data_IF_685450135395
#
_entry.id   IF_685450135395
#
_cell.length_a   1.000
_cell.length_b   1.000
_cell.length_c   1.000
_cell.angle_alpha   90.00
_cell.angle_beta   90.00
_cell.angle_gamma   90.00
#
_symmetry.space_group_name_H-M   'P 1'
#
loop_
_entity.id
_entity.type
_entity.pdbx_description
1 polymer ?
#
# COMPACT_ATOMS: atom_id res chain seq x y z
N UNK A 1 -31.87 -8.50 52.22
CA UNK A 1 -32.91 -8.42 50.87
C UNK A 1 -32.67 -10.37 50.56
N UNK A 2 -34.43 -10.24 50.83
CA UNK A 2 -34.93 -11.59 51.11
C UNK A 2 -35.29 -12.11 49.60
N UNK A 3 -34.58 -13.39 48.95
CA UNK A 3 -34.96 -14.15 47.22
C UNK A 3 -35.98 -15.08 47.72
N UNK A 4 -36.86 -14.30 47.47
CA UNK A 4 -38.66 -15.86 47.77
C UNK A 4 -38.09 -16.47 46.31
N UNK A 5 -37.77 -17.97 46.48
CA UNK A 5 -37.93 -18.77 45.44
C UNK A 5 -39.41 -19.51 45.27
N UNK A 6 -40.04 -18.69 44.30
CA UNK A 6 -41.18 -19.74 43.84
C UNK A 6 -41.10 -20.95 43.08
N UNK A 7 -41.68 -22.09 43.44
CA UNK A 7 -41.78 -22.98 42.86
C UNK A 7 -43.23 -23.38 41.32
N UNK A 8 -42.73 -23.31 40.59
CA UNK A 8 -43.26 -23.39 39.04
C UNK A 8 -43.72 -24.99 38.71
N UNK A 9 -44.38 -25.59 39.37
CA UNK A 9 -44.85 -27.16 38.56
C UNK A 9 -45.42 -26.80 37.44
N UNK A 10 -45.11 -26.85 36.56
CA UNK A 10 -45.63 -27.30 35.41
C UNK A 10 -46.75 -28.54 35.05
N UNK A 11 -48.19 -28.80 34.88
CA UNK A 11 -48.94 -30.04 34.88
C UNK A 11 -48.43 -30.69 33.53
N UNK A 12 -47.79 -31.43 33.41
CA UNK A 12 -47.85 -32.49 31.94
C UNK A 12 -49.18 -33.03 31.86
N UNK A 13 -50.01 -32.92 30.51
CA UNK A 13 -51.25 -33.50 30.68
C UNK A 13 -50.67 -34.81 29.56
N UNK A 14 -51.54 -35.82 29.79
CA UNK A 14 -50.76 -36.84 29.17
C UNK A 14 -51.21 -36.83 27.31
N UNK A 15 -49.63 -36.62 26.48
CA UNK A 15 -49.64 -36.18 25.31
C UNK A 15 -50.36 -37.96 24.89
N UNK A 16 -50.97 -37.63 24.04
CA UNK A 16 -52.09 -38.86 23.61
C UNK A 16 -50.87 -39.53 22.40
N UNK A 17 -50.96 -41.20 22.22
CA UNK A 17 -49.99 -41.52 21.32
C UNK A 17 -50.09 -41.15 19.96
N UNK A 18 -50.66 -40.47 19.48
CA UNK A 18 -50.87 -40.15 18.18
C UNK A 18 -49.64 -38.93 18.17
N UNK A 19 -48.94 -38.29 19.09
CA UNK A 19 -48.59 -36.87 18.82
C UNK A 19 -47.06 -37.41 19.24
N UNK A 20 -46.97 -38.17 19.89
CA UNK A 20 -46.17 -39.41 20.26
C UNK A 20 -45.47 -39.91 18.83
N UNK A 21 -46.39 -40.47 18.10
CA UNK A 21 -45.64 -41.55 16.76
C UNK A 21 -45.05 -40.36 15.75
N UNK A 22 -46.15 -38.77 15.89
CA UNK A 22 -45.73 -38.16 14.89
C UNK A 22 -44.33 -37.16 14.99
N UNK A 23 -43.99 -37.29 16.22
CA UNK A 23 -42.69 -36.67 16.61
C UNK A 23 -41.90 -37.38 16.27
N UNK A 24 -41.74 -39.03 16.40
CA UNK A 24 -40.73 -40.22 16.51
C UNK A 24 -40.78 -40.00 14.74
N UNK A 25 -41.65 -40.10 13.74
CA UNK A 25 -41.51 -40.06 12.04
C UNK A 25 -41.05 -38.69 11.75
N UNK A 26 -41.49 -37.17 12.26
CA UNK A 26 -40.55 -36.14 12.11
C UNK A 26 -39.20 -36.38 12.53
N UNK A 27 -38.80 -37.03 13.67
CA UNK A 27 -37.69 -37.65 14.36
C UNK A 27 -36.82 -38.24 12.98
N UNK A 28 -37.58 -39.26 12.81
CA UNK A 28 -36.75 -40.48 12.11
C UNK A 28 -36.43 -40.06 10.22
N UNK A 29 -37.22 -38.47 10.02
CA UNK A 29 -37.13 -38.27 8.57
C UNK A 29 -35.82 -37.45 8.71
N UNK A 30 -35.56 -36.55 10.09
CA UNK A 30 -34.31 -35.87 10.30
C UNK A 30 -32.98 -36.79 10.05
N UNK A 31 -33.10 -37.60 10.95
CA UNK A 31 -31.85 -38.58 10.65
C UNK A 31 -31.34 -38.94 9.29
N UNK A 32 -32.49 -38.84 8.69
CA UNK A 32 -31.87 -39.85 7.31
C UNK A 32 -31.88 -38.64 6.24
N UNK A 33 -32.01 -37.14 6.81
CA UNK A 33 -31.20 -36.43 5.63
C UNK A 33 -30.09 -35.91 6.18
N UNK A 34 -29.18 -36.47 7.13
CA UNK A 34 -28.19 -35.24 7.58
C UNK A 34 -26.74 -36.32 6.84
N UNK A 35 -26.88 -37.62 5.91
CA UNK A 35 -25.90 -38.74 5.67
C UNK A 35 -25.72 -37.72 3.89
N UNK A 36 -25.17 -36.49 3.63
CA UNK A 36 -24.62 -35.97 2.52
C UNK A 36 -23.45 -34.50 2.59
N UNK A 37 -23.20 -34.59 3.77
CA UNK A 37 -22.43 -33.59 4.31
C UNK A 37 -21.08 -33.43 3.68
N UNK A 38 -20.73 -33.67 2.08
CA UNK A 38 -19.95 -33.84 1.29
C UNK A 38 -18.90 -31.87 2.07
N UNK A 39 -17.76 -32.88 2.96
CA UNK A 39 -16.67 -32.20 3.52
C UNK A 39 -16.05 -31.79 1.81
N UNK A 40 -16.55 -30.59 1.49
CA UNK A 40 -15.57 -30.05 0.23
C UNK A 40 -14.22 -29.74 0.43
N UNK A 41 -13.41 -30.57 0.57
CA UNK A 41 -11.81 -30.03 0.24
C UNK A 41 -11.63 -28.98 -0.04
N UNK A 42 -10.59 -28.46 1.22
CA UNK A 42 -10.32 -26.62 0.29
C UNK A 42 -9.83 -26.99 -1.11
N UNK A 43 -10.01 -26.37 -1.98
CA UNK A 43 -9.39 -26.82 -3.14
C UNK A 43 -7.41 -26.36 -3.21
N UNK A 44 -7.42 -27.79 -3.64
CA UNK A 44 -5.59 -27.69 -3.22
C UNK A 44 -4.70 -26.59 -3.77
N UNK A 45 -4.40 -25.78 -3.26
CA UNK A 45 -3.51 -24.08 -4.18
C UNK A 45 -2.64 -25.24 -4.74
N UNK A 46 -2.59 -25.03 -6.01
CA UNK A 46 -1.80 -25.18 -6.64
C UNK A 46 -0.79 -24.48 -6.37
N UNK A 47 0.41 -25.19 -5.81
CA UNK A 47 1.79 -25.01 -5.48
C UNK A 47 2.18 -24.21 -6.78
N UNK A 48 2.50 -22.23 -6.71
CA UNK A 48 2.93 -21.31 -7.47
C UNK A 48 4.19 -21.77 -7.84
N UNK A 49 4.50 -22.71 -9.15
CA UNK A 49 5.76 -22.69 -9.96
C UNK A 49 7.15 -21.08 -9.33
N UNK A 50 8.04 -21.16 -9.06
CA UNK A 50 9.46 -19.54 -7.83
C UNK A 50 8.54 -18.81 -9.28
N UNK A 51 8.52 -18.06 -9.09
CA UNK A 51 8.43 -16.76 -9.97
C UNK A 51 9.80 -16.32 -9.68
N UNK A 52 10.09 -15.84 -10.97
CA UNK A 52 11.81 -15.28 -11.19
C UNK A 52 11.42 -13.89 -10.42
N UNK A 53 10.29 -13.36 -10.45
CA UNK A 53 10.49 -12.20 -9.64
C UNK A 53 9.05 -11.58 -9.14
N UNK A 54 9.18 -10.50 -8.67
CA UNK A 54 8.12 -9.45 -8.17
C UNK A 54 7.64 -8.55 -8.39
N UNK A 55 6.26 -7.80 -8.84
CA UNK A 55 6.25 -6.43 -8.73
C UNK A 55 5.04 -6.28 -7.97
N UNK A 56 5.29 -4.82 -7.18
CA UNK A 56 4.25 -4.76 -6.12
C UNK A 56 3.57 -3.44 -6.36
N UNK A 57 2.26 -2.76 -6.52
CA UNK A 57 1.86 -1.75 -7.05
C UNK A 57 1.03 -0.86 -5.30
N UNK A 58 1.45 0.27 -5.06
CA UNK A 58 0.65 0.59 -3.87
C UNK A 58 0.10 1.83 -4.22
N UNK A 59 -0.79 1.95 -4.01
CA UNK A 59 -2.02 2.99 -4.13
C UNK A 59 -1.91 3.56 -2.93
N UNK A 60 -1.13 4.62 -2.56
CA UNK A 60 -1.23 5.18 -1.00
C UNK A 60 -2.83 6.02 -1.01
N UNK A 61 -2.96 5.47 0.16
CA UNK A 61 -4.81 6.15 -0.21
C UNK A 61 -5.41 5.14 -0.37
N UNK A 62 -4.99 4.63 -1.32
CA UNK A 62 -6.31 4.01 -2.19
C UNK A 62 -7.69 2.72 -2.11
N UNK A 63 -8.46 3.33 -1.07
CA UNK A 63 -9.39 2.10 -0.42
C UNK A 63 -10.71 1.42 -1.80
N UNK A 64 -11.07 0.71 -1.65
CA UNK A 64 -12.29 0.26 -2.46
C UNK A 64 -13.33 1.48 -3.17
N UNK A 65 -13.70 1.85 -2.66
CA UNK A 65 -13.93 3.28 -3.07
C UNK A 65 -13.45 4.13 -4.00
N UNK A 66 -12.00 4.25 -4.13
CA UNK A 66 -11.37 4.85 -4.89
C UNK A 66 -11.13 4.22 -6.00
N UNK A 67 -11.04 2.85 -5.96
CA UNK A 67 -11.27 2.43 -7.25
C UNK A 67 -12.76 2.26 -7.93
N UNK A 68 -13.68 2.70 -7.20
CA UNK A 68 -15.09 2.22 -7.91
C UNK A 68 -14.97 3.63 -8.92
N UNK A 69 -14.66 5.11 -7.56
CA UNK A 69 -15.20 5.97 -8.89
C UNK A 69 -13.79 6.17 -9.67
N UNK A 70 -12.73 5.52 -9.64
CA UNK A 70 -11.75 5.35 -10.76
C UNK A 70 -12.26 4.64 -11.89
N UNK A 71 -13.18 4.10 -11.73
CA UNK A 71 -13.94 2.85 -13.10
C UNK A 71 -14.83 3.67 -13.21
N UNK A 72 -15.84 4.65 -12.49
CA UNK A 72 -16.98 5.51 -13.33
C UNK A 72 -16.41 6.51 -14.16
N UNK A 73 -15.06 7.04 -13.54
CA UNK A 73 -14.51 8.09 -14.17
C UNK A 73 -14.09 7.57 -15.46
N UNK A 74 -13.61 6.41 -15.79
CA UNK A 74 -12.73 6.59 -16.94
C UNK A 74 -13.53 5.23 -17.84
N UNK A 75 -14.70 5.33 -17.67
CA UNK A 75 -16.02 4.40 -18.55
C UNK A 75 -17.18 4.12 -18.02
N UNK A 76 -17.51 5.17 -16.85
CA UNK A 76 -18.98 5.20 -16.49
C UNK A 76 -19.36 4.04 -16.19
N UNK A 77 -20.31 3.14 -15.98
CA UNK A 77 -20.80 2.30 -15.26
C UNK A 77 -20.55 1.20 -15.43
N UNK A 78 -19.68 0.81 -16.65
CA UNK A 78 -18.49 -0.22 -16.80
C UNK A 78 -17.78 -0.17 -17.51
N UNK A 79 -17.11 0.65 -16.79
CA UNK A 79 -15.67 0.66 -17.12
C UNK A 79 -15.50 0.00 -16.35
N UNK A 80 -14.02 -0.34 -16.83
CA UNK A 80 -13.08 -1.24 -15.96
C UNK A 80 -11.64 -1.24 -15.73
N UNK A 81 -10.87 -1.50 -15.02
CA UNK A 81 -9.72 -0.93 -14.44
C UNK A 81 -8.52 -2.17 -14.53
N UNK A 82 -7.57 -2.07 -14.71
CA UNK A 82 -6.24 -3.40 -15.15
C UNK A 82 -6.45 -4.04 -14.11
N UNK A 83 -6.42 -3.26 -12.68
CA UNK A 83 -6.92 -3.90 -11.47
C UNK A 83 -7.92 -4.82 -11.57
N UNK A 84 -8.66 -4.93 -12.06
CA UNK A 84 -10.18 -5.64 -11.82
C UNK A 84 -9.92 -6.81 -12.66
N UNK A 85 -8.38 -7.08 -13.59
CA UNK A 85 -8.49 -8.05 -14.91
C UNK A 85 -7.24 -9.16 -14.03
N UNK A 86 -6.82 -9.01 -12.23
CA UNK A 86 -6.14 -9.64 -11.65
C UNK A 86 -6.91 -10.77 -11.32
N UNK A 87 -6.52 -12.23 -11.16
CA UNK A 87 -7.26 -12.82 -10.80
C UNK A 87 -7.69 -13.88 -9.40
N UNK A 88 -6.77 -13.07 -8.35
CA UNK A 88 -7.06 -13.19 -7.01
C UNK A 88 -7.39 -11.69 -6.74
N UNK A 89 -8.31 -11.73 -5.28
CA UNK A 89 -8.74 -10.63 -4.89
C UNK A 89 -8.93 -11.09 -3.12
N UNK A 90 -8.36 -10.02 -2.89
CA UNK A 90 -8.17 -10.56 -0.74
C UNK A 90 -8.48 -9.13 -0.18
N UNK A 91 -9.45 -9.07 1.03
CA UNK A 91 -8.84 -7.75 1.60
C UNK A 91 -8.15 -8.24 2.90
N UNK A 92 -7.03 -6.52 3.42
CA UNK A 92 -6.49 -6.56 4.21
C UNK A 92 -6.79 -5.76 5.35
N UNK A 93 -6.48 -6.07 6.02
CA UNK A 93 -6.65 -5.46 8.02
C UNK A 93 -5.49 -4.10 7.97
N UNK A 94 -5.51 -3.42 8.34
CA UNK A 94 -4.46 -2.11 7.88
C UNK A 94 -4.08 -1.63 9.28
N UNK A 95 -4.65 -1.89 10.20
CA UNK A 95 -4.65 -1.22 11.86
C UNK A 95 -2.88 -1.11 11.97
N UNK A 96 -2.31 -0.48 12.62
CA UNK A 96 -0.84 -0.43 13.05
C UNK A 96 -0.35 -1.22 14.56
N UNK A 97 0.51 -1.35 15.28
CA UNK A 97 0.76 -1.80 16.29
C UNK A 97 -0.05 -0.69 17.40
N UNK A 98 -0.12 0.56 17.02
CA UNK A 98 -0.42 1.55 18.33
C UNK A 98 -1.99 2.45 18.09
N UNK A 99 -2.80 1.90 16.69
CA UNK A 99 -3.66 2.83 16.26
C UNK A 99 -4.43 1.83 15.63
N UNK A 100 -6.09 1.74 15.44
CA UNK A 100 -6.41 1.29 14.40
C UNK A 100 -7.06 2.13 13.12
N UNK A 101 -6.39 3.24 13.06
CA UNK A 101 -5.87 3.83 11.80
C UNK A 101 -4.43 4.22 11.59
N UNK A 102 -4.00 2.90 10.45
CA UNK A 102 -2.65 3.34 10.10
C UNK A 102 -2.22 4.38 9.81
N UNK A 103 -0.89 5.21 9.39
CA UNK A 103 0.14 6.08 8.54
C UNK A 103 0.58 5.14 7.26
N UNK A 104 1.18 6.08 6.25
CA UNK A 104 1.99 5.13 5.64
C UNK A 104 3.46 4.45 6.13
N UNK A 105 3.46 5.19 7.09
CA UNK A 105 5.25 4.43 7.22
C UNK A 105 4.77 2.90 8.05
N UNK A 106 3.55 2.83 8.92
CA UNK A 106 3.93 1.31 9.24
C UNK A 106 2.62 1.01 8.96
N UNK A 107 1.81 1.50 7.85
CA UNK A 107 1.28 0.35 6.67
C UNK A 107 2.79 -0.05 5.71
N UNK A 108 3.61 0.73 5.11
CA UNK A 108 4.40 0.18 4.39
C UNK A 108 5.44 -0.77 5.04
N UNK A 109 5.44 -0.66 5.91
CA UNK A 109 6.42 -1.28 7.14
C UNK A 109 5.81 -2.90 7.08
N UNK A 110 4.69 -2.86 7.48
CA UNK A 110 4.09 -4.18 7.36
C UNK A 110 3.90 -4.95 6.16
N UNK A 111 4.08 -3.94 4.76
CA UNK A 111 3.83 -4.74 3.22
C UNK A 111 5.56 -5.00 3.10
N UNK A 112 6.34 -4.29 3.91
CA UNK A 112 7.61 -4.38 3.17
C UNK A 112 8.60 -5.68 3.94
N UNK A 113 8.32 -5.58 5.48
CA UNK A 113 8.72 -6.28 6.31
C UNK A 113 8.20 -7.65 6.66
N UNK A 114 6.86 -7.61 6.77
CA UNK A 114 5.84 -8.35 7.09
C UNK A 114 5.45 -8.63 8.83
N UNK A 115 5.85 -7.64 9.52
CA UNK A 115 5.92 -7.23 11.05
C UNK A 115 5.10 -5.82 11.20
N UNK A 116 3.96 -5.69 11.77
CA UNK A 116 3.20 -4.39 12.07
C UNK A 116 4.14 -3.72 12.92
N UNK A 117 4.05 -2.03 12.52
CA UNK A 117 4.50 -1.01 13.80
C UNK A 117 3.79 0.18 14.75
N UNK A 118 4.28 0.52 15.15
CA UNK A 118 3.59 1.90 15.74
C UNK A 118 3.85 3.47 14.66
N UNK A 119 2.61 3.99 14.16
CA UNK A 119 2.64 4.61 13.55
C UNK A 119 4.12 6.10 13.32
N UNK A 120 4.29 6.25 12.11
CA UNK A 120 5.23 7.16 12.04
C UNK A 120 6.73 6.68 11.84
N UNK A 121 6.69 5.44 12.12
CA UNK A 121 7.85 4.99 12.40
C UNK A 121 8.38 3.48 10.59
N UNK A 122 9.63 3.45 10.07
CA UNK A 122 9.79 3.27 9.21
C UNK A 122 10.90 1.54 9.28
N UNK A 123 10.44 0.60 8.57
CA UNK A 123 11.50 -0.46 9.01
C UNK A 123 11.97 -1.28 10.43
N UNK A 124 11.44 -1.03 11.84
CA UNK A 124 11.35 -1.11 13.16
C UNK A 124 10.13 -1.82 13.53
N UNK A 125 10.41 -2.44 14.62
CA UNK A 125 8.86 -3.88 15.28
C UNK A 125 8.82 -2.83 15.93
N UNK A 126 7.47 -3.29 16.53
CA UNK A 126 6.58 -2.06 17.73
C UNK A 126 7.33 -2.09 18.74
N UNK A 127 8.69 -2.33 19.62
CA UNK A 127 9.17 -1.71 20.25
C UNK A 127 9.59 -0.35 20.12
N UNK A 128 9.47 0.42 18.92
CA UNK A 128 10.02 1.57 19.12
C UNK A 128 9.08 2.67 19.39
N UNK A 129 9.22 3.87 19.48
CA UNK A 129 8.01 5.05 19.82
C UNK A 129 8.61 5.88 18.84
N UNK A 130 7.90 6.23 18.73
CA UNK A 130 7.56 7.50 17.44
C UNK A 130 8.74 8.48 18.01
N UNK A 131 9.80 9.39 17.34
CA UNK A 131 10.32 10.44 17.09
C UNK A 131 11.39 10.47 18.57
N UNK A 132 11.37 8.93 19.58
CA UNK A 132 12.11 8.79 21.21
C UNK A 132 12.70 7.78 20.85
N UNK A 133 12.26 6.77 20.54
CA UNK A 133 13.33 5.35 20.81
C UNK A 133 12.93 4.64 19.31
N UNK A 134 13.97 4.06 19.15
CA UNK A 134 14.53 3.08 18.41
C UNK A 134 13.89 1.70 18.70
N UNK A 135 13.18 0.85 17.24
CA UNK A 135 12.81 -0.34 17.71
C UNK A 135 13.93 -1.53 17.64
N UNK A 136 13.69 -2.79 17.50
CA UNK A 136 14.65 -3.97 16.61
C UNK A 136 14.41 -3.64 15.49
N UNK A 137 15.38 -3.33 14.36
CA UNK A 137 15.97 -3.32 13.01
C UNK A 137 14.68 -4.33 12.41
N UNK A 138 14.00 -4.13 11.45
CA UNK A 138 13.65 -5.26 10.25
C UNK A 138 13.88 -5.45 8.90
N UNK A 139 13.86 -6.84 8.91
CA UNK A 139 14.71 -6.33 6.95
C UNK A 139 13.55 -6.86 6.03
N UNK A 140 13.65 -5.98 5.21
CA UNK A 140 12.31 -5.89 4.50
C UNK A 140 12.65 -6.76 3.51
N UNK A 141 12.00 -6.96 2.33
CA UNK A 141 11.65 -7.67 1.43
C UNK A 141 12.47 -7.56 0.08
N UNK A 142 13.30 -6.09 0.00
CA UNK A 142 13.77 -5.55 -0.72
C UNK A 142 15.57 -5.83 -0.42
N UNK A 143 15.43 -5.77 1.00
CA UNK A 143 17.10 -6.26 1.31
C UNK A 143 17.10 -7.90 1.39
N UNK A 144 16.14 -8.87 1.84
CA UNK A 144 15.94 -10.28 1.38
C UNK A 144 16.75 -10.52 -0.29
N UNK A 145 16.12 -9.56 -0.90
CA UNK A 145 15.99 -9.93 -2.21
C UNK A 145 17.29 -9.33 -2.89
N UNK A 146 18.21 -8.55 -2.20
CA UNK A 146 19.31 -7.73 -2.23
C UNK A 146 20.54 -9.15 -2.25
N UNK A 147 20.01 -9.91 -0.80
CA UNK A 147 21.15 -10.37 -0.43
C UNK A 147 20.84 -11.99 -1.61
N UNK A 148 19.68 -11.99 -1.64
CA UNK A 148 19.78 -13.16 -3.24
C UNK A 148 20.50 -12.81 -4.30
N UNK A 149 20.66 -11.67 -4.32
CA UNK A 149 21.42 -11.09 -5.74
C UNK A 149 20.31 -10.86 -6.98
N UNK A 150 19.47 -10.25 -5.95
CA UNK A 150 18.45 -9.97 -7.05
C UNK A 150 18.52 -8.33 -7.61
N UNK A 151 17.92 -8.21 -8.52
CA UNK A 151 17.75 -6.55 -8.31
C UNK A 151 16.54 -5.86 -7.47
N UNK A 152 17.00 -5.12 -7.87
CA UNK A 152 15.90 -3.99 -6.69
C UNK A 152 15.40 -2.77 -7.30
N UNK A 153 14.41 -2.24 -7.38
CA UNK A 153 13.71 -1.08 -8.01
C UNK A 153 12.40 -0.27 -7.26
N UNK A 154 12.59 0.66 -6.64
CA UNK A 154 12.31 1.29 -6.24
C UNK A 154 11.20 2.13 -7.12
N UNK A 155 10.16 2.87 -7.41
CA UNK A 155 9.20 3.67 -8.17
C UNK A 155 8.78 4.66 -7.33
N UNK A 156 8.41 5.77 -7.18
CA UNK A 156 7.19 6.84 -6.84
C UNK A 156 7.24 7.72 -7.41
N UNK A 157 5.83 8.07 -7.43
CA UNK A 157 5.20 9.92 -7.54
C UNK A 157 5.97 10.77 -6.59
N UNK A 158 5.92 10.24 -5.16
CA UNK A 158 6.52 11.18 -3.98
C UNK A 158 7.73 11.66 -4.50
N UNK A 159 8.38 11.89 -2.84
CA UNK A 159 9.86 12.01 -2.61
C UNK A 159 10.68 10.54 -2.59
N UNK A 160 11.64 10.21 -2.99
CA UNK A 160 12.42 9.40 -2.57
C UNK A 160 12.28 8.87 -1.05
N UNK A 161 12.30 9.65 -0.44
CA UNK A 161 12.59 9.49 1.13
C UNK A 161 11.02 9.36 1.90
N UNK A 162 10.00 9.99 1.05
CA UNK A 162 8.50 9.27 1.34
C UNK A 162 8.56 8.37 2.17
N UNK A 163 7.54 8.25 3.18
CA UNK A 163 7.41 6.66 3.98
C UNK A 163 7.31 5.76 3.06
N UNK A 164 6.63 5.61 2.08
CA UNK A 164 6.22 4.51 1.43
C UNK A 164 6.88 3.55 0.53
N UNK A 165 8.16 4.31 0.01
CA UNK A 165 9.27 3.78 -0.66
C UNK A 165 10.34 3.55 0.37
N UNK A 166 10.51 4.78 1.44
CA UNK A 166 11.20 4.71 2.43
C UNK A 166 11.37 3.51 3.26
N UNK A 167 10.22 2.70 3.49
CA UNK A 167 10.12 1.45 4.37
C UNK A 167 10.43 -0.12 3.47
N UNK A 168 11.14 0.18 2.70
CA UNK A 168 12.06 -0.83 1.61
C UNK A 168 13.39 -0.91 2.10
N UNK A 169 13.63 0.52 2.22
CA UNK A 169 15.17 0.27 2.42
C UNK A 169 16.00 1.06 4.14
N UNK A 170 15.06 1.71 4.38
CA UNK A 170 15.57 2.51 5.86
C UNK A 170 14.93 2.06 6.83
N UNK A 171 15.07 2.45 7.57
CA UNK A 171 15.19 1.84 9.43
C UNK A 171 15.39 3.23 10.45
N UNK A 172 13.84 3.71 10.56
CA UNK A 172 13.89 5.08 11.17
C UNK A 172 12.44 5.02 12.18
N UNK A 173 13.17 5.90 13.23
CA UNK A 173 11.95 6.16 14.46
C UNK A 173 10.94 6.82 14.11
N UNK A 174 11.46 7.90 13.01
CA UNK A 174 10.57 8.87 12.55
C UNK A 174 10.62 9.43 10.99
N UNK A 175 9.74 8.92 10.40
CA UNK A 175 9.25 9.08 8.85
C UNK A 175 9.88 10.81 8.49
N UNK A 176 9.76 11.44 9.38
CA UNK A 176 9.97 12.61 9.53
C UNK A 176 11.25 13.48 9.12
N UNK A 177 11.98 12.41 9.45
CA UNK A 177 13.60 12.45 9.35
C UNK A 177 14.23 12.40 8.02
N UNK A 178 13.75 12.78 6.93
CA UNK A 178 14.06 12.34 5.48
C UNK A 178 15.69 12.79 5.24
N UNK A 179 16.72 13.25 6.09
CA UNK A 179 17.97 13.46 5.99
C UNK A 179 18.91 12.35 6.24
N UNK A 180 18.27 11.58 7.62
CA UNK A 180 18.76 9.94 7.60
C UNK A 180 18.38 8.94 6.57
N UNK A 181 16.78 9.30 6.17
CA UNK A 181 16.23 8.39 5.22
C UNK A 181 17.25 8.04 4.38
N UNK A 182 17.27 9.83 3.61
CA UNK A 182 18.28 9.85 2.17
C UNK A 182 20.04 8.75 2.59
N UNK A 183 20.33 9.13 3.56
CA UNK A 183 21.70 8.52 3.88
C UNK A 183 21.55 7.13 3.68
N UNK A 184 20.84 6.59 4.02
CA UNK A 184 20.09 5.27 4.24
C UNK A 184 20.09 4.77 2.38
N UNK A 185 19.37 5.55 1.96
CA UNK A 185 18.89 5.49 0.79
C UNK A 185 19.96 4.85 0.33
N UNK A 186 21.15 5.81 0.12
CA UNK A 186 22.59 5.64 -0.90
C UNK A 186 23.18 4.29 -0.45
N UNK A 187 22.74 4.19 0.71
CA UNK A 187 23.37 3.24 1.49
C UNK A 187 23.56 1.59 1.38
N UNK A 188 21.85 1.65 0.88
CA UNK A 188 20.92 0.72 0.54
C UNK A 188 21.66 -0.84 -0.35
N UNK A 189 21.91 0.01 -1.57
CA UNK A 189 22.58 -0.75 -2.65
C UNK A 189 21.17 -0.94 -3.19
N UNK A 190 20.26 -0.35 -3.30
CA UNK A 190 19.03 -0.79 -4.40
C UNK A 190 19.80 -0.44 -5.91
N UNK A 191 19.06 -1.07 -6.98
CA UNK A 191 19.79 -1.12 -8.12
C UNK A 191 18.60 0.60 -8.97
N UNK A 192 18.03 0.96 -8.06
CA UNK A 192 16.81 1.53 -9.50
C UNK A 192 16.12 2.54 -8.31
N UNK A 193 16.19 3.49 -8.39
CA UNK A 193 15.39 4.49 -7.17
C UNK A 193 14.71 5.60 -7.56
N UNK A 194 13.65 5.64 -8.07
CA UNK A 194 12.85 6.61 -8.84
C UNK A 194 11.72 7.70 -8.34
N UNK A 195 12.18 8.61 -8.41
CA UNK A 195 11.15 9.89 -7.80
C UNK A 195 11.65 11.36 -7.40
N UNK A 196 10.20 12.06 -6.72
CA UNK A 196 10.93 13.13 -6.55
C UNK A 196 11.88 13.51 -5.38
N UNK A 197 11.93 14.65 -4.59
CA UNK A 197 13.34 14.63 -3.51
C UNK A 197 14.04 15.65 -3.89
N UNK A 198 14.46 16.74 -5.27
CA UNK A 198 15.48 17.21 -5.40
C UNK A 198 15.93 18.30 -4.49
N UNK A 199 15.12 18.81 -3.75
CA UNK A 199 15.37 19.95 -3.11
C UNK A 199 15.79 19.54 -1.74
N UNK A 200 15.52 18.53 -1.26
CA UNK A 200 15.98 17.86 0.05
C UNK A 200 17.18 17.75 -0.26
N UNK A 201 17.91 17.42 -1.38
CA UNK A 201 19.20 16.86 -1.79
C UNK A 201 19.71 18.10 -2.28
N UNK A 202 19.33 19.35 -1.95
CA UNK A 202 20.19 20.49 -2.34
C UNK A 202 20.75 21.09 -0.63
N UNK A 203 19.65 20.62 -0.12
CA UNK A 203 20.45 21.07 1.60
C UNK A 203 21.63 20.37 1.94
N UNK A 204 21.74 19.07 0.82
CA UNK A 204 22.45 18.02 0.86
C UNK A 204 24.20 18.23 0.74
N UNK A 205 24.11 18.79 -1.07
CA UNK A 205 24.94 19.53 -1.38
C UNK A 205 25.89 20.54 -0.25
N UNK A 206 25.39 21.09 0.77
CA UNK A 206 25.73 22.26 1.51
C UNK A 206 26.62 21.37 2.66
N UNK A 207 26.26 20.32 2.84
CA UNK A 207 26.97 19.55 4.37
C UNK A 207 27.31 19.06 4.23
N UNK A 208 28.62 19.31 2.83
CA UNK A 208 30.27 18.75 2.59
C UNK A 208 29.88 16.87 2.86
N UNK A 209 28.90 15.94 2.88
CA UNK A 209 28.83 14.58 2.65
C UNK A 209 28.92 14.22 0.74
N UNK A 210 29.62 14.37 0.21
CA UNK A 210 29.63 14.05 -1.02
C UNK A 210 30.38 14.39 -1.79
N UNK A 211 30.72 13.29 -2.42
CA UNK A 211 32.14 13.35 -3.55
C UNK A 211 30.76 14.01 -4.57
N UNK A 212 31.55 14.40 -6.03
CA UNK A 212 30.66 15.13 -6.48
C UNK A 212 30.14 13.74 -7.66
N UNK A 213 28.74 13.61 -7.57
CA UNK A 213 27.84 12.53 -8.51
C UNK A 213 28.11 13.25 -9.70
N UNK A 214 29.21 12.54 -10.31
CA UNK A 214 29.36 12.42 -11.99
C UNK A 214 28.09 12.11 -12.85
N UNK A 215 27.17 13.56 -12.93
CA UNK A 215 26.17 13.50 -13.63
C UNK A 215 26.83 13.17 -15.11
N UNK A 216 26.81 11.91 -16.00
CA UNK A 216 27.55 11.51 -17.30
C UNK A 216 26.29 12.17 -18.32
N UNK A 217 26.95 13.22 -18.58
CA UNK A 217 26.36 13.89 -20.24
C UNK A 217 26.37 12.70 -21.12
N UNK A 218 25.40 11.60 -21.62
CA UNK A 218 26.57 10.86 -22.21
C UNK A 218 26.98 11.03 -23.43
N UNK A 219 28.36 11.00 -23.72
CA UNK A 219 28.81 10.36 -25.13
C UNK A 219 29.61 8.88 -24.18
N UNK A 220 29.49 7.80 -25.40
CA UNK A 220 30.13 7.01 -25.19
C UNK A 220 31.66 6.56 -24.70
N UNK A 221 31.65 5.81 -23.58
CA UNK A 221 32.38 4.62 -23.48
C UNK A 221 32.61 4.02 -21.65
N UNK A 222 32.69 2.80 -21.51
CA UNK A 222 33.32 2.75 -20.52
C UNK A 222 31.97 2.10 -19.25
N UNK A 223 32.54 0.20 -19.64
CA UNK A 223 31.68 -0.13 -18.71
C UNK A 223 31.72 0.45 -16.70
N UNK A 224 30.86 0.35 -15.81
CA UNK A 224 31.05 0.48 -14.66
C UNK A 224 29.85 -0.02 -14.12
N UNK A 225 29.86 -0.58 -13.12
CA UNK A 225 28.62 -1.54 -12.16
C UNK A 225 28.01 -0.98 -10.81
N UNK A 226 27.56 0.42 -11.28
CA UNK A 226 26.64 1.60 -10.17
C UNK A 226 25.81 1.94 -10.86
N UNK A 227 24.81 1.45 -10.41
CA UNK A 227 23.31 2.19 -10.59
C UNK A 227 23.03 3.40 -11.45
N UNK A 228 22.33 3.63 -12.40
CA UNK A 228 22.32 5.00 -13.12
C UNK A 228 20.84 5.54 -13.10
N UNK A 229 21.08 6.98 -12.82
CA UNK A 229 19.95 7.77 -12.46
C UNK A 229 19.83 8.72 -13.52
N UNK A 230 18.58 8.71 -14.37
CA UNK A 230 18.59 9.07 -15.56
C UNK A 230 17.19 10.11 -15.26
N UNK A 231 17.73 11.31 -15.33
CA UNK A 231 16.68 12.75 -15.30
C UNK A 231 16.95 13.65 -16.86
N UNK A 232 15.61 13.42 -17.29
CA UNK A 232 15.69 14.16 -18.50
C UNK A 232 16.20 15.64 -17.89
N UNK A 233 16.92 16.29 -18.98
CA UNK A 233 17.18 18.01 -18.87
C UNK A 233 16.79 18.57 -19.79
N UNK A 234 15.55 19.40 -19.93
CA UNK A 234 15.16 20.70 -20.84
C UNK A 234 16.38 21.29 -20.47
N UNK A 235 17.82 21.47 -21.47
CA UNK A 235 18.52 22.63 -21.64
C UNK A 235 17.51 24.06 -22.15
N UNK A 236 17.55 25.04 -21.21
CA UNK A 236 17.57 26.48 -21.49
C UNK A 236 18.76 26.89 -21.57
N UNK A 237 19.09 27.09 -22.63
CA UNK A 237 20.56 28.60 -23.43
C UNK A 237 20.00 29.66 -22.68
N UNK A 238 20.36 30.92 -22.39
CA UNK A 238 20.53 32.00 -22.71
C UNK A 238 20.94 32.66 -23.77
N UNK A 239 19.85 33.95 -24.21
CA UNK A 239 20.33 35.25 -24.71
C UNK A 239 20.19 34.63 -26.43
N UNK A 240 18.94 34.92 -27.03
CA UNK A 240 19.06 35.89 -28.64
C UNK A 240 18.03 37.10 -29.17
N UNK A 241 18.39 38.08 -28.27
CA UNK A 241 17.50 39.12 -28.68
C UNK A 241 15.94 39.29 -29.15
N UNK A 242 15.32 40.70 -28.70
CA UNK A 242 14.68 41.20 -28.90
C UNK A 242 13.89 41.20 -30.63
N UNK A 243 12.79 40.16 -29.85
CA UNK A 243 11.90 40.83 -30.96
C UNK A 243 10.63 40.88 -30.96
N UNK A 244 9.65 42.18 -31.25
CA UNK A 244 8.27 42.30 -30.81
C UNK A 244 7.29 41.72 -30.98
N UNK A 245 6.40 41.49 -30.14
CA UNK A 245 4.69 41.02 -29.78
C UNK A 245 4.20 41.09 -31.12
N UNK A 246 3.91 39.81 -31.94
CA UNK A 246 2.27 40.31 -32.77
C UNK A 246 1.39 40.82 -31.85
N UNK A 247 0.46 41.55 -32.36
CA UNK A 247 -0.75 41.73 -31.59
C UNK A 247 -2.08 40.42 -31.89
N UNK A 248 -2.65 40.73 -31.12
CA UNK A 248 -3.62 39.95 -30.48
C UNK A 248 -5.04 40.14 -31.76
N UNK A 249 -5.61 38.90 -32.09
CA UNK A 249 -6.54 39.00 -32.77
C UNK A 249 -8.02 39.01 -32.03
N UNK A 250 -8.84 39.16 -31.90
CA UNK A 250 -9.98 39.59 -31.31
C UNK A 250 -11.36 38.72 -31.96
N UNK A 251 -11.28 37.29 -31.39
CA UNK A 251 -12.48 37.02 -31.92
C UNK A 251 -12.96 35.67 -31.14
N UNK A 252 -13.76 35.78 -30.16
CA UNK A 252 -14.87 34.48 -29.75
C UNK A 252 -14.80 34.31 -28.39
N UNK A 253 -16.18 34.11 -27.70
CA UNK A 253 -16.69 34.71 -26.75
C UNK A 253 -16.97 34.04 -25.65
N UNK A 254 -17.06 34.57 -24.24
CA UNK A 254 -17.22 34.73 -23.17
C UNK A 254 -18.16 33.63 -22.81
N UNK A 255 -17.88 32.86 -21.53
CA UNK A 255 -19.04 32.09 -20.84
C UNK A 255 -19.57 30.98 -20.40
N UNK A 256 -19.27 30.04 -19.74
CA UNK A 256 -20.58 28.98 -19.12
C UNK A 256 -19.83 29.60 -17.51
N UNK A 257 -20.21 30.53 -16.62
CA UNK A 257 -20.25 30.18 -15.35
C UNK A 257 -21.48 29.88 -14.93
N UNK A 258 -21.52 28.50 -14.35
CA UNK A 258 -22.76 28.23 -13.48
C UNK A 258 -22.67 29.18 -12.49
N UNK A 259 -24.25 29.04 -11.93
CA UNK A 259 -24.48 29.37 -10.60
C UNK A 259 -24.57 28.58 -9.74
N UNK A 260 -24.39 28.53 -8.31
CA UNK A 260 -24.84 28.03 -7.25
C UNK A 260 -26.08 28.07 -6.57
N UNK A 261 -26.99 27.07 -6.80
CA UNK A 261 -28.43 26.73 -6.12
C UNK A 261 -28.29 26.32 -4.62
N UNK A 262 -29.05 27.02 -3.98
CA UNK A 262 -29.55 26.32 -2.71
C UNK A 262 -30.06 25.35 -2.51
N UNK A 263 -30.42 24.48 -2.01
CA UNK A 263 -31.12 23.77 -1.06
C UNK A 263 -30.85 22.28 -0.56
#
# INVERSE_FOLDING_TARGET
MRIRLMPQGVPVAPVGGAIVAAILVTAALCVTGCSAQNHAEPPKRARAEPAPGAVLFIGDGMGPAYVTVTRVARGGSRGTLRIDGLPYTALSRTYSADSPVTDSAAAATAMACGQKTVNGVLGEDASAIYARQDGARLESIAVWAKKRGMRVGLVTTTTVTHATPAAFYANEKDRGNEAGIATQAVASGIDLLLGGGRAAGRSWRRRGTCAPLRVSTGTSSACSPRGTFLTSRRSNSPERTRRAAPPRDPAHPERATFPPSLK
#
